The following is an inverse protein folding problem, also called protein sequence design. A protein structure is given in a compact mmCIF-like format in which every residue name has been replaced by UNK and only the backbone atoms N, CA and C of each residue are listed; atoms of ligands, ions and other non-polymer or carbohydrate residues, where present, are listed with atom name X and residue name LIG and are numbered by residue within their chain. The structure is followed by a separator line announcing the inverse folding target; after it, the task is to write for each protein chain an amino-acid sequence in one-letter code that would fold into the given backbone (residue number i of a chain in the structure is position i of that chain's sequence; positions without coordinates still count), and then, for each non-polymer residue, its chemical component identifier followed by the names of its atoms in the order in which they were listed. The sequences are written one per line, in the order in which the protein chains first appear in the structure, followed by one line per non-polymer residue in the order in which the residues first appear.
data_IF_421517991799
#
_entry.id   IF_421517991799
#
_cell.length_a   1.000
_cell.length_b   1.000
_cell.length_c   1.000
_cell.angle_alpha   90.00
_cell.angle_beta   90.00
_cell.angle_gamma   90.00
#
_symmetry.space_group_name_H-M   'P 1'
#
loop_
_entity.id
_entity.type
_entity.pdbx_description
1 polymer ?
#
# COMPACT_ATOMS: atom_id res chain seq x y z
N UNK A 1 43.88 -20.42 36.98
CA UNK A 1 43.50 -20.18 35.91
C UNK A 1 42.06 -20.73 36.05
N UNK A 2 41.41 -19.56 35.61
CA UNK A 2 40.29 -19.52 34.72
C UNK A 2 40.06 -18.25 34.22
N UNK A 3 39.29 -18.33 32.84
CA UNK A 3 39.81 -16.95 31.92
C UNK A 3 38.51 -16.78 31.52
N UNK A 4 38.27 -15.13 32.28
CA UNK A 4 37.26 -14.39 31.94
C UNK A 4 36.78 -14.03 30.32
N UNK A 5 35.88 -14.38 30.27
CA UNK A 5 35.06 -13.67 28.63
C UNK A 5 34.34 -12.86 28.51
N UNK A 6 35.23 -11.94 27.67
CA UNK A 6 34.43 -10.75 27.83
C UNK A 6 33.61 -10.49 26.67
N UNK A 7 32.06 -10.29 26.71
CA UNK A 7 31.24 -10.30 25.71
C UNK A 7 30.88 -9.15 25.18
N UNK A 8 31.60 -8.92 24.22
CA UNK A 8 30.92 -7.79 23.70
C UNK A 8 30.24 -7.86 23.12
N UNK A 9 29.13 -6.37 23.56
CA UNK A 9 28.03 -5.94 23.42
C UNK A 9 27.47 -6.01 21.96
N UNK A 10 26.24 -5.51 21.03
CA UNK A 10 26.06 -5.33 19.94
C UNK A 10 26.06 -3.71 19.64
N UNK A 11 26.14 -3.41 20.72
CA UNK A 11 26.42 -1.57 20.83
C UNK A 11 27.90 -1.20 20.66
N UNK A 12 29.06 -1.97 20.87
CA UNK A 12 30.31 -1.76 20.86
C UNK A 12 30.75 -2.14 19.10
N UNK A 13 29.73 -2.79 18.55
CA UNK A 13 30.30 -3.45 17.11
C UNK A 13 29.33 -2.05 16.07
N UNK A 14 28.19 -1.46 16.50
CA UNK A 14 27.93 -0.48 15.91
C UNK A 14 28.97 0.93 16.01
N UNK A 15 29.24 1.00 17.25
CA UNK A 15 30.07 2.22 17.52
C UNK A 15 31.51 2.11 16.67
N UNK A 16 32.14 0.91 16.36
CA UNK A 16 33.05 0.22 15.18
C UNK A 16 32.91 1.45 13.58
N UNK A 17 31.32 0.72 13.37
CA UNK A 17 31.56 1.41 12.26
C UNK A 17 31.04 3.04 11.77
N UNK A 18 31.05 3.57 13.17
CA UNK A 18 30.21 4.62 12.91
C UNK A 18 31.74 6.26 12.04
N UNK A 19 32.88 5.30 12.46
CA UNK A 19 34.75 6.49 12.89
C UNK A 19 35.22 5.79 11.09
N UNK A 20 34.51 5.37 9.85
CA UNK A 20 34.80 5.09 8.62
C UNK A 20 34.38 5.29 7.33
N UNK A 21 33.69 6.31 7.72
CA UNK A 21 33.58 7.63 6.59
C UNK A 21 34.13 9.06 6.50
N UNK A 22 35.50 9.45 6.65
CA UNK A 22 36.21 10.20 6.43
C UNK A 22 37.01 9.94 5.13
N UNK A 23 36.85 10.41 4.28
CA UNK A 23 38.20 10.68 3.12
C UNK A 23 37.67 10.06 1.54
N UNK A 24 36.91 10.33 0.73
CA UNK A 24 37.73 11.05 -0.41
C UNK A 24 36.67 12.01 -1.15
N UNK A 25 37.26 13.11 -0.73
CA UNK A 25 37.19 14.52 -1.70
C UNK A 25 38.32 14.50 -2.61
N UNK A 26 37.60 14.09 -3.95
CA UNK A 26 38.49 14.82 -5.11
C UNK A 26 37.64 14.76 -6.08
N UNK A 27 37.52 16.63 -6.18
CA UNK A 27 37.26 16.78 -7.44
C UNK A 27 36.75 16.23 -8.86
N UNK A 28 35.10 16.74 -8.94
CA UNK A 28 35.12 16.84 -10.45
C UNK A 28 34.29 17.96 -10.33
N UNK A 29 34.30 19.49 -10.26
CA UNK A 29 33.34 20.23 -11.21
C UNK A 29 34.31 21.81 -11.69
N UNK A 30 34.73 21.37 -13.03
CA UNK A 30 34.98 22.10 -13.96
C UNK A 30 33.85 22.78 -14.72
N UNK A 31 33.62 24.11 -14.98
CA UNK A 31 31.84 24.65 -15.40
C UNK A 31 32.04 23.81 -16.77
N UNK A 32 31.66 22.81 -17.28
CA UNK A 32 31.17 22.90 -18.54
C UNK A 32 30.31 23.72 -19.12
N UNK A 33 30.64 24.27 -20.45
CA UNK A 33 30.35 25.53 -20.82
C UNK A 33 28.77 25.30 -21.24
N UNK A 34 27.89 26.31 -20.70
CA UNK A 34 26.66 26.30 -21.49
C UNK A 34 26.31 26.01 -22.91
N UNK A 35 25.80 25.01 -23.25
CA UNK A 35 25.05 24.97 -24.47
C UNK A 35 23.70 25.71 -23.99
N UNK A 36 23.16 26.30 -24.46
CA UNK A 36 22.33 27.17 -24.71
C UNK A 36 20.81 25.83 -25.10
N UNK A 37 19.78 25.44 -24.10
CA UNK A 37 18.84 24.83 -24.78
C UNK A 37 17.92 25.27 -25.54
N UNK A 38 17.73 24.32 -26.37
CA UNK A 38 16.50 24.26 -27.30
C UNK A 38 15.81 24.35 -27.24
N UNK A 39 14.68 25.16 -27.20
CA UNK A 39 12.87 24.97 -26.91
C UNK A 39 12.58 23.64 -27.20
N UNK A 40 12.86 22.95 -25.94
CA UNK A 40 12.06 21.36 -25.64
C UNK A 40 11.07 21.44 -25.05
N UNK A 41 10.28 22.14 -25.66
CA UNK A 41 8.67 21.68 -25.27
C UNK A 41 8.48 20.58 -24.28
N UNK A 42 8.34 21.09 -22.66
CA UNK A 42 8.69 20.14 -21.73
C UNK A 42 7.60 19.30 -21.59
N UNK A 43 8.06 18.26 -22.10
CA UNK A 43 7.02 16.60 -22.18
C UNK A 43 6.83 16.74 -20.99
N UNK A 44 5.32 16.75 -20.78
CA UNK A 44 4.58 16.80 -19.74
C UNK A 44 5.51 15.32 -18.60
N UNK A 45 5.17 15.65 -17.54
CA UNK A 45 6.08 14.62 -16.48
C UNK A 45 4.82 13.17 -16.90
N UNK A 46 6.03 12.44 -17.28
CA UNK A 46 5.24 11.17 -17.16
C UNK A 46 4.42 10.52 -16.17
N UNK A 47 3.54 10.46 -15.62
CA UNK A 47 3.09 10.39 -14.50
C UNK A 47 3.13 8.42 -14.66
N UNK A 48 3.85 8.45 -13.50
CA UNK A 48 4.57 7.01 -13.37
C UNK A 48 3.05 6.33 -12.95
N UNK A 49 3.07 5.05 -13.42
CA UNK A 49 1.93 4.17 -13.23
C UNK A 49 1.65 3.52 -11.67
N UNK A 50 0.31 4.21 -11.48
CA UNK A 50 0.41 3.97 -9.89
C UNK A 50 0.30 2.09 -9.45
N UNK A 51 0.83 1.88 -8.71
CA UNK A 51 0.48 0.46 -8.23
C UNK A 51 -0.93 0.40 -6.84
N UNK A 52 -1.38 -0.62 -7.58
CA UNK A 52 -2.89 -1.09 -6.77
C UNK A 52 -3.14 -2.20 -6.48
N UNK A 53 -2.71 -2.95 -5.20
CA UNK A 53 -2.38 -4.63 -4.98
C UNK A 53 -4.22 -4.57 -4.22
N UNK A 54 -5.16 -5.07 -4.49
CA UNK A 54 -6.00 -5.86 -4.13
C UNK A 54 -5.83 -6.94 -3.08
N UNK A 55 -6.68 -7.40 -2.88
CA UNK A 55 -6.44 -8.92 -1.69
C UNK A 55 -8.21 -9.63 -2.47
N UNK A 56 -8.26 -10.56 -2.22
CA UNK A 56 -9.39 -11.78 -2.40
C UNK A 56 -9.69 -13.12 -1.54
N UNK A 57 -10.31 -13.22 -0.90
CA UNK A 57 -10.69 -15.19 -0.73
C UNK A 57 -11.33 -15.38 -1.71
N UNK A 58 -11.58 -15.23 -2.85
CA UNK A 58 -12.29 -15.96 -4.16
C UNK A 58 -10.87 -16.48 -5.00
N UNK A 59 -11.13 -17.65 -5.94
CA UNK A 59 -10.15 -17.76 -7.07
C UNK A 59 -9.73 -16.32 -7.63
N UNK A 60 -8.52 -15.70 -7.62
CA UNK A 60 -8.20 -14.47 -8.18
C UNK A 60 -8.39 -14.19 -9.47
N UNK A 61 -8.73 -15.87 -10.61
CA UNK A 61 -9.08 -15.34 -12.01
C UNK A 61 -10.89 -15.05 -11.73
N UNK A 62 -11.95 -14.82 -10.54
CA UNK A 62 -12.78 -14.25 -11.01
C UNK A 62 -13.10 -12.76 -11.11
N UNK A 63 -11.55 -12.19 -11.17
CA UNK A 63 -11.49 -10.84 -11.31
C UNK A 63 -11.01 -10.20 -13.04
N UNK A 64 -11.26 -11.28 -13.64
CA UNK A 64 -10.06 -11.09 -15.13
C UNK A 64 -10.90 -9.94 -15.92
N UNK A 65 -11.67 -9.98 -16.34
CA UNK A 65 -12.98 -9.03 -16.71
C UNK A 65 -13.07 -7.50 -15.66
N UNK A 66 -12.45 -7.54 -14.22
CA UNK A 66 -12.66 -6.57 -13.63
C UNK A 66 -11.22 -5.80 -13.98
N UNK A 67 -10.06 -6.40 -13.85
CA UNK A 67 -8.79 -6.24 -14.51
C UNK A 67 -9.07 -5.53 -15.76
N UNK A 68 -9.41 -5.94 -16.99
CA UNK A 68 -9.48 -5.68 -18.34
C UNK A 68 -10.31 -5.08 -18.22
N UNK A 69 -11.69 -4.17 -17.78
CA UNK A 69 -12.02 -3.02 -17.84
C UNK A 69 -11.26 -1.72 -17.29
N UNK A 70 -10.40 -2.13 -16.10
CA UNK A 70 -9.55 -1.59 -15.32
C UNK A 70 -8.80 -0.66 -15.97
N UNK A 71 -7.95 -1.96 -16.95
CA UNK A 71 -6.73 -0.97 -17.49
C UNK A 71 -7.62 -0.15 -19.05
N UNK A 72 -8.62 0.05 -19.39
CA UNK A 72 -8.95 0.56 -20.27
C UNK A 72 -9.84 1.65 -19.52
N UNK A 73 -10.34 1.95 -18.65
CA UNK A 73 -11.27 2.74 -17.43
C UNK A 73 -10.22 4.31 -16.83
N UNK A 74 -9.32 3.21 -16.33
CA UNK A 74 -7.94 3.58 -15.43
C UNK A 74 -6.89 3.11 -15.74
N UNK A 75 -6.40 3.60 -16.84
CA UNK A 75 -5.11 3.34 -17.67
C UNK A 75 -3.91 3.99 -16.99
N UNK A 76 -3.92 4.66 -15.53
CA UNK A 76 -2.57 5.25 -14.70
C UNK A 76 -2.65 4.21 -13.73
N UNK A 77 -3.50 3.23 -13.51
CA UNK A 77 -3.29 2.23 -12.64
C UNK A 77 -3.02 0.95 -12.83
N UNK A 78 -1.94 0.31 -12.20
CA UNK A 78 -1.62 -0.86 -12.31
C UNK A 78 -2.54 -1.75 -11.23
N UNK A 79 -3.55 -2.14 -11.44
CA UNK A 79 -4.46 -3.06 -10.65
C UNK A 79 -4.13 -4.88 -10.30
N UNK A 80 -3.93 -5.06 -9.63
CA UNK A 80 -3.33 -6.46 -9.24
C UNK A 80 -4.19 -6.66 -8.26
N UNK A 81 -4.71 -8.04 -8.31
CA UNK A 81 -5.50 -8.84 -7.12
C UNK A 81 -4.91 -10.42 -6.77
N UNK A 82 -4.56 -10.10 -5.12
CA UNK A 82 -3.76 -11.13 -4.92
C UNK A 82 -4.85 -12.13 -3.86
N UNK A 83 -4.58 -13.32 -3.72
CA UNK A 83 -5.41 -14.34 -2.92
C UNK A 83 -5.10 -13.46 -1.64
N UNK A 84 -5.81 -13.71 -0.51
CA UNK A 84 -5.91 -14.14 0.97
C UNK A 84 -6.26 -15.28 1.61
N UNK A 85 -5.60 -16.20 2.02
CA UNK A 85 -5.60 -17.22 2.79
C UNK A 85 -6.65 -16.85 3.91
N UNK A 86 -7.62 -18.57 4.23
CA UNK A 86 -8.38 -18.39 5.56
C UNK A 86 -8.22 -18.67 6.82
N UNK A 87 -6.35 -18.49 6.68
CA UNK A 87 -5.55 -19.04 8.07
C UNK A 87 -5.59 -20.56 8.91
N UNK A 88 -6.87 -20.34 9.94
CA UNK A 88 -7.21 -21.57 10.45
C UNK A 88 -8.76 -21.71 10.57
N UNK A 89 -9.72 -20.64 9.29
CA UNK A 89 -10.43 -20.92 8.73
C UNK A 89 -11.43 -19.56 9.47
N UNK A 90 -12.86 -18.98 8.74
CA UNK A 90 -13.56 -18.26 8.35
C UNK A 90 -13.00 -16.82 8.92
N UNK A 91 -14.06 -15.74 9.06
CA UNK A 91 -13.48 -14.38 9.04
C UNK A 91 -12.30 -14.03 9.87
N UNK A 92 -12.25 -14.62 11.15
CA UNK A 92 -11.29 -14.28 11.97
C UNK A 92 -9.88 -14.81 11.43
N UNK A 93 -9.70 -16.32 10.79
CA UNK A 93 -8.38 -16.46 10.36
C UNK A 93 -7.83 -15.87 8.99
N UNK A 94 -9.11 -15.38 8.12
CA UNK A 94 -9.13 -14.47 7.20
C UNK A 94 -8.36 -12.91 7.69
N UNK A 95 -8.61 -12.57 8.35
CA UNK A 95 -8.54 -11.75 8.91
C UNK A 95 -7.20 -11.48 10.02
N UNK A 96 -6.75 -12.31 10.33
CA UNK A 96 -5.87 -12.83 11.10
C UNK A 96 -4.12 -12.93 10.16
N UNK A 97 -4.31 -13.55 8.71
CA UNK A 97 -3.53 -13.81 7.91
C UNK A 97 -3.64 -12.29 6.92
N UNK A 98 -4.59 -11.91 7.03
CA UNK A 98 -4.43 -10.44 6.26
C UNK A 98 -3.66 -9.38 6.95
N UNK A 99 -3.91 -9.24 8.33
CA UNK A 99 -2.99 -8.83 9.35
C UNK A 99 -1.58 -8.89 9.37
N UNK A 100 -1.19 -10.43 9.34
CA UNK A 100 0.11 -10.45 9.36
C UNK A 100 0.89 -10.20 8.32
N UNK A 101 0.36 -9.98 6.89
CA UNK A 101 0.90 -9.57 5.71
C UNK A 101 1.09 -7.92 5.74
N UNK A 102 0.19 -7.27 6.37
CA UNK A 102 0.27 -5.89 6.26
C UNK A 102 1.96 -5.60 7.51
N UNK A 103 1.47 -6.50 8.64
CA UNK A 103 2.58 -5.92 9.42
C UNK A 103 3.87 -6.46 8.82
N UNK A 104 3.89 -7.57 8.00
CA UNK A 104 4.91 -8.30 7.06
C UNK A 104 5.30 -7.00 6.23
N UNK A 105 4.85 -6.32 6.05
CA UNK A 105 5.30 -4.78 5.41
C UNK A 105 4.85 -5.13 3.82
N UNK A 106 3.86 -5.85 3.54
CA UNK A 106 3.42 -6.27 2.06
C UNK A 106 2.42 -5.13 1.64
N UNK A 107 2.24 -4.78 0.30
CA UNK A 107 1.63 -3.58 0.35
C UNK A 107 0.06 -4.21 -0.32
N UNK A 108 -0.88 -3.29 0.58
CA UNK A 108 -2.33 -4.29 0.12
C UNK A 108 -2.79 -2.35 0.72
N UNK A 109 -3.96 -2.48 -0.67
CA UNK A 109 -4.31 -0.91 -0.89
C UNK A 109 -5.83 -1.22 -0.92
N UNK A 110 -6.41 -2.54 -1.36
CA UNK A 110 -7.58 -2.66 -1.14
C UNK A 110 -8.08 -3.90 -1.15
N UNK A 111 -9.03 -4.34 0.61
CA UNK A 111 -9.47 -5.80 0.87
C UNK A 111 -11.17 -5.74 0.37
N UNK A 112 -11.09 -7.65 -0.75
CA UNK A 112 -12.41 -7.85 -0.15
C UNK A 112 -12.60 -8.30 1.20
N UNK A 113 -13.45 -7.75 1.73
CA UNK A 113 -14.35 -8.42 3.32
C UNK A 113 -15.71 -8.32 3.03
N UNK A 114 -16.01 -9.35 3.78
CA UNK A 114 -17.52 -9.19 4.34
C UNK A 114 -17.42 -8.12 5.10
N UNK A 115 -19.19 -8.27 5.57
CA UNK A 115 -20.12 -7.53 6.72
C UNK A 115 -19.18 -8.09 8.06
N UNK A 116 -18.95 -9.40 8.35
CA UNK A 116 -19.07 -9.95 9.62
C UNK A 116 -17.26 -9.66 9.90
N UNK A 117 -16.57 -9.15 8.91
CA UNK A 117 -14.80 -9.02 8.69
C UNK A 117 -14.79 -7.42 9.10
N UNK A 118 -16.12 -6.74 8.98
CA UNK A 118 -15.79 -5.39 8.96
C UNK A 118 -15.44 -4.87 10.34
N UNK A 119 -16.27 -5.16 11.60
CA UNK A 119 -15.81 -4.78 12.48
C UNK A 119 -14.52 -5.31 13.19
N UNK A 120 -14.17 -6.53 12.83
CA UNK A 120 -12.36 -6.93 12.94
C UNK A 120 -11.65 -6.35 12.50
N UNK A 121 -11.88 -5.85 11.34
CA UNK A 121 -10.42 -5.03 10.96
C UNK A 121 -10.71 -3.89 11.38
N UNK A 122 -11.58 -3.25 11.64
CA UNK A 122 -11.85 -1.76 12.43
C UNK A 122 -11.06 -1.53 13.72
N UNK A 123 -11.76 -2.49 14.46
CA UNK A 123 -11.32 -2.60 15.58
C UNK A 123 -9.32 -2.74 16.08
N UNK A 124 -9.09 -2.93 14.56
CA UNK A 124 -7.10 -2.90 14.69
C UNK A 124 -6.97 -1.79 14.28
N UNK A 125 -7.66 -0.94 13.54
CA UNK A 125 -7.49 0.08 13.25
C UNK A 125 -6.86 0.17 11.52
N UNK A 126 -7.56 -0.72 10.52
CA UNK A 126 -6.15 -0.80 9.39
C UNK A 126 -7.35 -0.49 8.71
N UNK A 127 -7.94 0.16 8.38
CA UNK A 127 -9.68 0.34 7.51
C UNK A 127 -9.31 1.81 7.83
N UNK A 128 -8.85 2.39 6.27
CA UNK A 128 -9.55 3.67 5.96
C UNK A 128 -11.11 4.18 5.58
N UNK A 129 -11.49 5.47 6.77
CA UNK A 129 -12.84 5.63 6.55
C UNK A 129 -13.18 6.19 5.13
N UNK A 130 -14.21 5.89 3.96
CA UNK A 130 -14.48 6.57 2.87
C UNK A 130 -15.29 7.60 2.67
N UNK A 131 -15.57 8.38 4.09
CA UNK A 131 -16.07 9.49 3.51
C UNK A 131 -15.86 10.77 3.31
N UNK A 132 -14.38 11.03 3.67
CA UNK A 132 -13.47 11.94 2.76
C UNK A 132 -13.74 11.58 1.27
N UNK A 133 -13.19 10.76 0.67
CA UNK A 133 -13.22 9.87 -0.90
C UNK A 133 -14.44 10.00 -0.94
N UNK A 134 -15.55 9.87 -0.54
CA UNK A 134 -16.99 10.26 -1.01
C UNK A 134 -17.37 12.07 -1.34
N UNK A 135 -16.93 12.47 -0.25
CA UNK A 135 -17.05 13.95 -0.36
C UNK A 135 -16.06 14.69 -1.10
N UNK A 136 -15.26 13.92 -2.00
CA UNK A 136 -14.49 14.41 -2.88
C UNK A 136 -15.08 14.25 -4.75
N UNK A 137 -15.96 12.81 -4.36
CA UNK A 137 -16.30 11.96 -5.37
C UNK A 137 -18.01 12.32 -5.82
N UNK A 138 -18.66 13.95 -5.99
CA UNK A 138 -19.90 13.40 -6.02
C UNK A 138 -20.96 12.67 -6.74
N UNK A 139 -20.17 12.50 -7.90
CA UNK A 139 -20.60 11.05 -8.88
C UNK A 139 -20.95 9.85 -7.96
N UNK A 140 -19.54 9.44 -7.23
CA UNK A 140 -19.76 8.02 -6.71
C UNK A 140 -20.98 8.28 -5.15
N UNK A 141 -20.52 9.37 -4.45
CA UNK A 141 -21.82 10.12 -3.48
C UNK A 141 -23.32 9.75 -4.18
N UNK A 142 -23.14 10.43 -5.31
CA UNK A 142 -24.66 10.30 -6.11
C UNK A 142 -25.41 8.60 -5.96
N UNK A 143 -23.88 7.60 -6.84
CA UNK A 143 -24.63 6.40 -6.43
C UNK A 143 -24.63 5.65 -5.44
N UNK A 144 -23.99 6.40 -4.68
CA UNK A 144 -23.67 5.54 -3.03
C UNK A 144 -25.41 5.94 -2.51
N UNK A 145 -25.93 7.14 -2.33
CA UNK A 145 -27.28 7.30 -1.67
C UNK A 145 -28.73 7.28 -2.81
N UNK A 146 -28.30 6.91 -3.97
CA UNK A 146 -29.84 6.80 -4.94
C UNK A 146 -29.47 5.77 -5.55
N UNK A 147 -28.67 4.91 -6.24
CA UNK A 147 -28.38 3.70 -6.64
C UNK A 147 -28.36 2.32 -5.43
N UNK A 148 -27.95 2.72 -4.55
CA UNK A 148 -27.14 1.85 -3.44
C UNK A 148 -28.55 1.67 -2.48
N UNK A 149 -29.26 0.55 -1.70
CA UNK A 149 -30.28 0.38 -1.20
C UNK A 149 -29.82 0.74 0.12
N UNK A 150 -30.68 1.35 1.00
CA UNK A 150 -30.11 2.06 2.53
C UNK A 150 -29.51 0.94 2.97
N UNK A 151 -30.31 -0.30 3.63
CA UNK A 151 -29.76 -1.14 4.31
C UNK A 151 -28.11 -2.22 4.01
N UNK A 152 -28.03 -1.98 2.53
CA UNK A 152 -26.49 -2.34 1.87
C UNK A 152 -25.69 -1.34 2.74
N UNK A 153 -25.72 0.33 2.70
CA UNK A 153 -25.21 1.18 3.12
C UNK A 153 -24.63 0.97 4.54
N UNK A 154 -26.22 1.24 5.37
CA UNK A 154 -25.62 1.32 6.95
C UNK A 154 -24.97 0.10 7.75
N UNK A 155 -25.36 -0.85 6.76
CA UNK A 155 -24.65 -2.22 7.33
C UNK A 155 -23.26 -2.35 7.05
N UNK A 156 -22.45 -1.32 6.36
CA UNK A 156 -21.02 -1.40 6.55
C UNK A 156 -21.26 -0.29 6.83
N UNK A 157 -21.58 0.97 7.86
CA UNK A 157 -20.81 1.61 8.84
C UNK A 157 -20.63 1.10 9.98
N UNK A 158 -19.47 1.60 10.42
CA UNK A 158 -19.07 1.24 12.12
C UNK A 158 -18.75 2.78 13.31
N UNK A 159 -19.94 2.86 14.02
CA UNK A 159 -19.72 3.74 15.17
C UNK A 159 -20.20 5.22 14.06
N UNK A 160 -20.72 5.13 13.29
CA UNK A 160 -21.39 5.90 12.35
C UNK A 160 -20.76 7.38 11.11
#
# INVERSE_FOLDING_TARGET
MSLIRTRLSRRDLLRLTAMTSAGVAVAACAPAASNAPADGEAAAPSQDQVEVIATTSMPVNTFDNTLERAQEQIPNIALEVNANGWGNGGWDGYSDTLLTRIAGGEQIDVIMIAIEGLGLLSAKNVLVPLDEFLAADPEAQDVLENDVHVTLREMLQVDG
#
